data_IF_094446460065
#
_entry.id   IF_094446460065
#
_cell.length_a   1.000
_cell.length_b   1.000
_cell.length_c   1.000
_cell.angle_alpha   90.00
_cell.angle_beta   90.00
_cell.angle_gamma   90.00
#
_symmetry.space_group_name_H-M   'P 1'
#
loop_
_entity.id
_entity.type
_entity.pdbx_description
1 polymer ?
#
# COMPACT_ATOMS: atom_id res chain seq x y z
N UNK A 1 12.66 16.62 26.51
CA UNK A 1 11.70 16.05 25.62
C UNK A 1 12.80 15.18 24.01
N UNK A 2 12.98 13.98 24.70
CA UNK A 2 13.54 13.41 23.51
C UNK A 2 12.47 13.37 21.98
N UNK A 3 13.27 13.97 21.20
CA UNK A 3 12.44 14.00 20.12
C UNK A 3 12.18 12.14 19.27
N UNK A 4 11.21 11.85 19.34
CA UNK A 4 11.35 10.39 18.74
C UNK A 4 11.48 10.98 16.98
N UNK A 5 12.41 9.89 16.95
CA UNK A 5 13.51 9.67 15.80
C UNK A 5 12.43 7.96 15.39
N UNK A 6 12.24 8.05 14.36
CA UNK A 6 11.04 6.50 13.53
C UNK A 6 12.64 5.93 13.15
N UNK A 7 13.69 6.49 13.37
CA UNK A 7 15.52 5.62 12.98
C UNK A 7 15.13 4.83 14.38
N UNK A 8 14.62 4.35 15.25
CA UNK A 8 14.54 3.61 16.00
C UNK A 8 13.75 2.18 16.62
N UNK A 9 12.48 2.14 15.36
CA UNK A 9 11.61 1.53 14.99
C UNK A 9 12.19 0.33 13.93
N UNK A 10 12.36 -0.52 13.92
CA UNK A 10 12.51 -1.94 13.09
C UNK A 10 11.04 -1.83 12.74
N UNK A 11 11.08 -1.16 11.35
CA UNK A 11 9.38 -1.39 10.75
C UNK A 11 8.97 -2.89 9.65
N UNK A 12 9.61 -3.77 10.86
CA UNK A 12 9.39 -5.38 9.82
C UNK A 12 8.14 -5.78 10.65
N UNK A 13 7.09 -6.04 9.78
CA UNK A 13 6.30 -7.35 9.98
C UNK A 13 6.50 -8.27 10.03
N UNK A 14 6.44 -9.68 10.87
CA UNK A 14 6.65 -10.77 10.81
C UNK A 14 5.46 -11.25 10.48
N UNK A 15 5.89 -12.72 9.46
CA UNK A 15 4.94 -13.19 9.04
C UNK A 15 3.89 -14.17 9.58
N UNK A 16 2.65 -14.03 9.58
CA UNK A 16 1.51 -14.29 10.22
C UNK A 16 0.31 -15.57 9.10
N UNK A 17 -0.13 -16.04 9.38
CA UNK A 17 -0.97 -17.01 8.74
C UNK A 17 -2.60 -16.11 9.11
N UNK A 18 -3.34 -16.03 8.02
CA UNK A 18 -4.69 -15.83 8.40
C UNK A 18 -5.58 -16.48 7.39
N UNK A 19 -6.74 -16.98 7.83
CA UNK A 19 -7.90 -17.78 7.37
C UNK A 19 -8.85 -16.89 6.91
N UNK A 20 -9.35 -16.54 5.74
CA UNK A 20 -10.24 -15.78 5.16
C UNK A 20 -11.98 -16.10 5.86
N UNK A 21 -12.71 -15.29 5.47
CA UNK A 21 -14.14 -15.81 5.94
C UNK A 21 -14.48 -16.61 4.72
N UNK A 22 -13.79 -17.19 3.29
CA UNK A 22 -13.90 -17.80 2.32
C UNK A 22 -13.20 -18.44 2.25
N UNK A 23 -12.27 -19.37 3.32
CA UNK A 23 -11.39 -20.49 3.31
C UNK A 23 -10.15 -20.49 3.22
N UNK A 24 -9.94 -19.19 2.16
CA UNK A 24 -8.59 -18.68 2.02
C UNK A 24 -7.50 -18.57 3.05
N UNK A 25 -6.43 -19.18 2.74
CA UNK A 25 -5.42 -19.14 3.56
C UNK A 25 -4.22 -18.28 3.07
N UNK A 26 -3.85 -16.94 3.41
CA UNK A 26 -3.09 -15.72 3.47
C UNK A 26 -2.13 -15.51 4.39
N UNK A 27 -1.24 -15.30 4.05
CA UNK A 27 -0.15 -15.42 4.71
C UNK A 27 0.40 -13.40 4.68
N UNK A 28 0.45 -13.08 5.41
CA UNK A 28 1.12 -11.43 5.47
C UNK A 28 2.48 -11.40 6.22
N UNK A 29 3.23 -10.55 5.03
CA UNK A 29 5.03 -10.35 6.09
C UNK A 29 4.94 -9.10 5.21
N UNK A 30 6.62 -8.76 5.55
CA UNK A 30 7.04 -7.98 4.26
C UNK A 30 8.05 -8.66 3.76
N UNK A 31 8.13 -7.58 2.84
CA UNK A 31 8.94 -8.27 1.83
C UNK A 31 10.28 -8.86 1.93
N UNK A 32 11.32 -9.78 1.38
CA UNK A 32 12.32 -9.96 1.80
C UNK A 32 12.88 -9.73 0.36
N UNK A 33 14.37 -9.85 0.36
CA UNK A 33 15.20 -9.93 -0.60
C UNK A 33 14.68 -10.49 -1.73
N UNK A 34 14.41 -11.83 -2.20
CA UNK A 34 14.11 -12.84 -2.73
C UNK A 34 13.45 -12.46 -3.73
N UNK A 35 12.28 -11.66 -2.65
CA UNK A 35 11.09 -11.91 -3.27
C UNK A 35 10.85 -10.47 -4.53
N UNK A 36 11.91 -9.94 -4.26
CA UNK A 36 12.12 -9.05 -5.89
C UNK A 36 11.45 -8.87 -6.97
N UNK A 37 11.76 -9.68 -7.72
CA UNK A 37 11.58 -10.29 -8.76
C UNK A 37 9.82 -10.61 -9.05
N UNK A 38 9.31 -11.59 -8.02
CA UNK A 38 7.90 -12.03 -7.90
C UNK A 38 7.13 -10.69 -7.43
N UNK A 39 7.65 -10.06 -6.51
CA UNK A 39 7.08 -8.45 -6.55
C UNK A 39 6.69 -7.40 -7.56
N UNK A 40 8.19 -7.25 -8.29
CA UNK A 40 7.90 -6.12 -9.67
C UNK A 40 6.75 -7.09 -10.25
N UNK A 41 6.88 -8.70 -10.77
CA UNK A 41 5.99 -8.86 -11.59
C UNK A 41 4.39 -8.96 -10.99
N UNK A 42 4.29 -8.83 -10.19
CA UNK A 42 2.51 -8.72 -8.79
C UNK A 42 2.56 -7.28 -9.53
N UNK A 43 3.68 -6.40 -9.21
CA UNK A 43 2.85 -4.95 -9.51
C UNK A 43 2.83 -4.41 -10.81
N UNK A 44 3.53 -5.07 -11.88
CA UNK A 44 2.92 -5.04 -13.50
C UNK A 44 2.11 -5.69 -14.10
N UNK A 45 1.31 -6.66 -13.28
CA UNK A 45 0.30 -7.50 -13.70
C UNK A 45 -0.87 -6.86 -13.36
N UNK A 46 -1.14 -5.52 -11.75
CA UNK A 46 -1.99 -4.67 -11.68
C UNK A 46 -2.01 -4.17 -12.48
N UNK A 47 -0.87 -3.16 -12.97
CA UNK A 47 -1.00 -2.28 -13.66
C UNK A 47 -0.99 -2.11 -14.91
N UNK A 48 -1.38 -3.56 -15.40
CA UNK A 48 -1.84 -3.88 -16.80
C UNK A 48 -2.58 -4.28 -16.90
N UNK A 49 -3.62 -4.30 -15.73
CA UNK A 49 -5.40 -4.77 -15.72
C UNK A 49 -6.28 -3.49 -14.90
N UNK A 50 -5.21 -2.32 -14.99
CA UNK A 50 -6.21 -1.08 -14.22
C UNK A 50 -5.69 0.04 -14.81
N UNK A 51 -6.51 1.40 -14.87
CA UNK A 51 -6.56 2.50 -15.36
C UNK A 51 -6.13 3.37 -14.00
N UNK A 52 -6.24 2.94 -12.57
CA UNK A 52 -6.42 3.20 -11.06
C UNK A 52 -4.73 3.79 -10.60
N UNK A 53 -3.84 2.57 -11.31
CA UNK A 53 -2.29 2.95 -10.25
C UNK A 53 -2.02 4.11 -11.21
N UNK A 54 -1.17 5.27 -10.55
CA UNK A 54 -0.73 6.08 -11.45
C UNK A 54 0.84 5.37 -12.15
N UNK A 55 1.46 4.59 -11.84
CA UNK A 55 2.28 4.05 -12.42
C UNK A 55 1.74 2.39 -13.79
N UNK A 56 2.42 2.67 -14.89
CA UNK A 56 1.95 1.87 -15.70
C UNK A 56 3.29 1.27 -16.15
N UNK A 57 3.20 -0.05 -16.85
CA UNK A 57 3.76 -1.31 -16.65
C UNK A 57 5.43 -0.72 -17.23
N UNK A 58 5.28 0.06 -18.29
CA UNK A 58 6.44 0.78 -19.03
C UNK A 58 7.13 1.40 -17.67
N UNK A 59 6.83 2.01 -16.59
CA UNK A 59 7.26 2.43 -15.42
C UNK A 59 8.68 1.70 -14.72
N UNK A 60 7.72 0.61 -14.94
CA UNK A 60 8.46 -0.81 -14.18
C UNK A 60 10.05 -1.19 -14.91
N UNK A 61 10.07 -1.27 -16.22
CA UNK A 61 10.99 -1.60 -16.69
C UNK A 61 12.94 -1.64 -16.21
N UNK A 62 12.96 -0.48 -16.11
CA UNK A 62 14.00 -0.09 -15.53
C UNK A 62 14.58 -0.72 -14.32
N UNK A 63 13.56 -1.66 -13.48
CA UNK A 63 13.47 -2.74 -12.17
C UNK A 63 13.65 -4.27 -13.02
N UNK A 64 12.72 -4.28 -14.06
CA UNK A 64 12.69 -5.81 -14.43
C UNK A 64 14.22 -5.69 -15.39
N UNK A 65 14.78 -4.44 -15.83
CA UNK A 65 16.31 -5.01 -16.57
C UNK A 65 17.41 -5.00 -15.64
N UNK A 66 17.50 -4.45 -14.22
CA UNK A 66 18.24 -4.48 -12.86
C UNK A 66 17.53 -4.95 -11.79
N UNK A 67 17.51 -5.91 -11.62
CA UNK A 67 16.51 -6.65 -10.21
C UNK A 67 17.05 -6.19 -8.92
N UNK A 68 18.34 -5.81 -8.99
CA UNK A 68 19.04 -5.02 -7.68
C UNK A 68 18.61 -3.78 -6.98
N UNK A 69 18.09 -3.13 -8.15
CA UNK A 69 17.66 -1.79 -7.74
C UNK A 69 15.94 -1.98 -6.83
N UNK A 70 15.38 -2.90 -7.18
CA UNK A 70 14.31 -3.79 -6.39
C UNK A 70 14.72 -3.98 -5.08
N UNK A 71 15.66 -5.07 -5.24
CA UNK A 71 15.63 -6.01 -4.01
C UNK A 71 16.78 -4.61 -2.96
N UNK A 72 17.61 -3.53 -3.64
CA UNK A 72 17.94 -2.27 -3.01
C UNK A 72 16.73 -1.59 -2.70
N UNK A 73 15.57 -1.53 -2.49
CA UNK A 73 14.49 -0.64 -2.44
C UNK A 73 13.95 -1.31 -1.59
N UNK A 74 13.78 -2.88 -1.45
CA UNK A 74 13.34 -3.48 -0.52
C UNK A 74 13.89 -3.54 0.94
N UNK A 75 14.88 -3.75 1.30
CA UNK A 75 15.97 -3.60 1.77
C UNK A 75 15.93 -1.86 2.54
N UNK A 76 15.87 -0.98 1.65
CA UNK A 76 16.14 0.54 2.35
C UNK A 76 14.58 0.79 2.76
N UNK A 77 13.19 0.21 2.60
CA UNK A 77 12.52 0.13 2.99
C UNK A 77 12.12 -0.09 4.44
N UNK A 78 12.63 -1.31 4.75
CA UNK A 78 12.91 -1.59 6.49
C UNK A 78 13.48 -0.90 7.09
N UNK A 79 13.98 0.13 6.75
CA UNK A 79 14.57 1.32 7.26
C UNK A 79 14.32 2.80 7.45
N UNK A 80 13.34 2.77 6.50
CA UNK A 80 12.39 4.16 5.99
C UNK A 80 11.42 4.21 7.15
N UNK A 81 11.04 5.40 7.08
CA UNK A 81 9.21 5.57 8.15
C UNK A 81 8.05 5.15 7.68
N UNK A 82 7.84 3.95 7.89
CA UNK A 82 6.85 3.11 7.14
C UNK A 82 6.55 1.45 7.30
N UNK A 83 5.94 0.65 7.03
CA UNK A 83 5.74 -0.66 6.83
C UNK A 83 5.09 -0.72 4.95
N UNK A 84 5.74 -1.79 4.98
CA UNK A 84 5.52 -2.69 3.78
C UNK A 84 4.82 -4.01 3.56
N UNK A 85 4.03 -3.96 3.42
CA UNK A 85 3.34 -5.77 3.61
C UNK A 85 3.01 -6.24 2.37
N UNK A 86 3.50 -7.53 2.53
CA UNK A 86 2.93 -8.17 0.73
C UNK A 86 2.01 -9.32 1.35
N UNK A 87 0.73 -9.73 1.16
CA UNK A 87 0.14 -11.24 1.00
C UNK A 87 0.05 -11.92 -0.13
N UNK A 88 1.09 -13.12 0.24
CA UNK A 88 1.02 -14.67 -0.17
C UNK A 88 -0.46 -15.80 -0.14
N UNK A 89 -0.11 -15.96 -0.91
CA UNK A 89 -0.82 -17.24 -1.11
C UNK A 89 -1.01 -18.26 -2.04
N UNK A 90 -0.28 -19.51 -1.19
CA UNK A 90 0.22 -20.59 -1.56
C UNK A 90 1.67 -20.16 -2.51
N UNK A 91 2.90 -19.27 -1.62
CA UNK A 91 3.79 -18.73 -1.68
C UNK A 91 3.72 -18.00 -3.00
N UNK A 92 2.76 -17.50 -3.73
CA UNK A 92 2.64 -16.67 -4.29
C UNK A 92 2.24 -15.09 -4.18
N UNK A 93 2.93 -14.18 -4.57
CA UNK A 93 2.79 -12.84 -3.75
C UNK A 93 1.37 -12.04 -4.75
N UNK A 94 0.38 -11.87 -3.73
CA UNK A 94 -1.12 -11.50 -4.56
C UNK A 94 -1.31 -9.93 -4.56
N UNK A 95 -0.81 -9.58 -3.34
CA UNK A 95 -0.29 -8.44 -3.04
C UNK A 95 0.20 -7.71 -2.53
N UNK A 96 0.51 -6.31 -2.58
CA UNK A 96 1.21 -5.50 -2.08
C UNK A 96 0.56 -4.35 -1.21
N UNK A 97 0.70 -3.96 0.08
CA UNK A 97 0.33 -2.75 0.82
C UNK A 97 1.65 -1.87 1.43
N UNK A 98 1.78 -0.51 0.67
CA UNK A 98 2.63 0.29 1.85
C UNK A 98 1.94 1.56 2.28
N UNK A 99 2.34 1.61 3.82
CA UNK A 99 1.95 2.56 4.50
C UNK A 99 3.32 3.69 4.68
N UNK A 100 3.46 4.90 4.56
CA UNK A 100 4.76 5.34 4.74
C UNK A 100 4.30 6.82 5.53
N UNK A 101 5.43 6.71 6.35
CA UNK A 101 4.87 8.18 7.58
C UNK A 101 5.94 9.38 6.53
N UNK A 102 5.59 10.01 6.40
CA UNK A 102 5.52 11.89 6.60
C UNK A 102 7.19 12.19 7.55
N UNK A 103 8.06 13.02 7.23
CA UNK A 103 9.52 12.97 8.05
C UNK A 103 9.27 14.20 8.60
N UNK A 104 8.92 15.72 7.60
CA UNK A 104 9.24 16.30 8.57
C UNK A 104 8.33 16.90 9.93
N UNK A 105 8.50 17.77 10.76
CA UNK A 105 8.26 17.92 11.93
C UNK A 105 6.77 18.29 11.88
N UNK A 106 6.38 18.90 10.91
CA UNK A 106 4.77 19.61 11.11
C UNK A 106 4.20 18.83 10.34
N UNK A 107 4.65 17.30 9.42
CA UNK A 107 4.00 16.48 9.26
C UNK A 107 3.60 14.90 9.56
N UNK A 108 4.69 14.94 10.24
CA UNK A 108 5.03 13.15 11.00
C UNK A 108 4.05 12.54 11.59
N UNK A 109 2.74 13.67 11.79
CA UNK A 109 2.11 12.82 12.00
C UNK A 109 0.79 12.01 11.41
N UNK A 110 1.48 12.46 9.82
CA UNK A 110 0.53 12.10 9.24
C UNK A 110 1.31 10.81 8.74
N UNK A 111 0.41 9.58 7.20
CA UNK A 111 1.21 9.08 6.87
C UNK A 111 0.06 9.05 5.62
N UNK A 112 0.82 8.24 4.49
CA UNK A 112 0.25 7.90 3.39
C UNK A 112 0.21 6.19 2.91
N UNK A 113 -0.83 6.07 2.56
CA UNK A 113 -1.13 4.04 2.69
C UNK A 113 -1.26 4.08 1.20
N UNK A 114 -1.09 3.19 -0.01
CA UNK A 114 -1.81 2.48 -0.97
C UNK A 114 -1.42 0.71 -1.11
N UNK A 115 -2.38 -0.06 -1.84
CA UNK A 115 -2.38 -1.58 -2.03
C UNK A 115 -2.55 -1.47 -3.32
N UNK A 116 -2.11 -2.45 -3.93
CA UNK A 116 -2.44 -2.99 -5.15
C UNK A 116 -3.05 -4.94 -4.94
N UNK A 117 -3.78 -5.25 -5.44
CA UNK A 117 -4.06 -6.35 -5.73
C UNK A 117 -4.17 -6.93 -6.85
N UNK A 118 -3.90 -8.21 -7.09
CA UNK A 118 -3.58 -9.02 -8.55
C UNK A 118 -5.29 -9.16 -8.92
N UNK A 119 -5.75 -9.04 -9.99
CA UNK A 119 -7.03 -9.11 -10.40
C UNK A 119 -7.73 -10.67 -9.87
N UNK A 120 -7.47 -11.19 -9.81
CA UNK A 120 -8.15 -12.53 -9.38
C UNK A 120 -8.36 -12.66 -7.98
N UNK A 121 -7.11 -12.21 -7.09
CA UNK A 121 -7.86 -12.05 -5.32
C UNK A 121 -8.19 -11.29 -4.89
N UNK A 122 -8.78 -9.89 -6.17
CA UNK A 122 -10.06 -8.94 -5.65
C UNK A 122 -10.67 -9.29 -4.83
N UNK A 123 -11.92 -8.55 -3.98
CA UNK A 123 -12.75 -8.84 -3.74
C UNK A 123 -13.31 -10.36 -2.21
N UNK A 124 -11.90 -10.65 -2.13
CA UNK A 124 -11.43 -12.41 -1.63
C UNK A 124 -11.61 -11.24 -0.10
N UNK A 125 -11.64 -10.67 0.07
CA UNK A 125 -11.03 -9.89 1.23
C UNK A 125 -9.65 -9.96 1.84
N UNK A 126 -8.90 -9.97 1.35
CA UNK A 126 -7.41 -9.84 0.89
C UNK A 126 -6.96 -8.14 1.09
N UNK A 127 -7.73 -7.17 0.96
CA UNK A 127 -7.73 -5.98 1.18
C UNK A 127 -8.23 -5.23 2.19
N UNK A 128 -9.10 -6.14 2.40
CA UNK A 128 -9.80 -5.67 4.26
C UNK A 128 -8.82 -6.18 5.09
N UNK A 129 -7.83 -7.41 4.90
CA UNK A 129 -7.39 -7.95 6.05
C UNK A 129 -5.81 -6.94 6.41
N UNK A 130 -5.57 -6.62 4.93
CA UNK A 130 -4.14 -5.38 4.49
C UNK A 130 -4.41 -4.43 5.72
N UNK A 131 -5.18 -3.77 5.15
CA UNK A 131 -6.20 -2.92 5.91
C UNK A 131 -6.17 -2.60 7.40
N UNK A 132 -6.81 -3.51 8.42
CA UNK A 132 -6.70 -3.60 8.97
C UNK A 132 -5.44 -3.79 9.64
N UNK A 133 -4.69 -4.76 9.38
CA UNK A 133 -3.22 -4.75 9.65
C UNK A 133 -2.74 -3.52 9.90
N UNK A 134 -2.42 -2.68 9.09
CA UNK A 134 -1.62 -1.42 8.09
C UNK A 134 -2.19 -0.35 9.25
N UNK A 135 -4.05 0.10 9.97
CA UNK A 135 -4.54 0.99 10.43
C UNK A 135 -4.03 0.43 11.98
N UNK A 136 -4.01 -0.97 12.50
CA UNK A 136 -3.34 -1.22 13.86
C UNK A 136 -1.65 -0.99 13.70
N UNK A 137 -0.96 -1.08 12.86
CA UNK A 137 0.38 -0.88 13.06
C UNK A 137 0.39 0.84 13.05
N UNK A 138 -0.21 1.87 12.24
CA UNK A 138 -0.46 2.79 12.13
C UNK A 138 -1.10 3.54 13.52
N UNK A 139 -1.67 2.69 14.06
CA UNK A 139 -2.45 3.30 15.45
C UNK A 139 -1.52 2.86 16.77
N UNK A 140 -0.43 1.66 16.89
CA UNK A 140 0.48 1.85 17.17
C UNK A 140 1.52 2.83 17.56
N UNK A 141 1.76 3.01 16.43
CA UNK A 141 3.04 3.84 16.06
C UNK A 141 2.80 5.15 16.57
N UNK A 142 3.90 5.57 17.61
CA UNK A 142 3.86 6.98 18.09
C UNK A 142 3.67 8.06 17.46
N UNK A 143 3.06 8.95 17.96
CA UNK A 143 3.12 10.41 16.77
C UNK A 143 2.13 10.57 15.76
N UNK A 144 1.48 9.30 15.67
CA UNK A 144 0.66 8.91 13.88
C UNK A 144 -0.77 9.08 14.66
N UNK A 145 -1.16 10.20 13.68
CA UNK A 145 -2.48 10.78 14.23
C UNK A 145 -3.51 10.20 13.19
N UNK A 146 -3.21 10.00 11.53
CA UNK A 146 -4.06 10.04 10.85
C UNK A 146 -2.89 9.01 9.13
N UNK A 147 -3.79 8.46 8.73
CA UNK A 147 -3.14 8.03 7.65
C UNK A 147 -4.23 8.43 6.24
N UNK A 148 -3.53 8.77 5.72
CA UNK A 148 -4.14 9.23 4.12
C UNK A 148 -3.92 8.29 2.50
N UNK A 149 -4.79 8.40 2.07
CA UNK A 149 -4.90 7.87 0.60
C UNK A 149 -5.24 8.83 -0.67
N UNK A 150 -4.69 8.58 -1.81
CA UNK A 150 -5.97 9.06 -3.09
C UNK A 150 -6.28 8.20 -3.51
N UNK A 151 -7.50 8.07 -4.19
CA UNK A 151 -8.33 7.22 -5.15
C UNK A 151 -8.77 7.77 -6.56
N UNK A 152 -8.90 7.32 -7.28
CA UNK A 152 -9.72 7.32 -8.64
C UNK A 152 -11.40 7.40 -8.31
N UNK A 153 -11.87 8.53 -8.99
CA UNK A 153 -13.77 8.56 -8.15
C UNK A 153 -14.44 7.30 -8.46
N UNK A 154 -13.99 6.80 -9.78
CA UNK A 154 -14.56 5.54 -10.31
C UNK A 154 -14.11 4.10 -10.00
N UNK A 155 -13.27 4.10 -9.31
CA UNK A 155 -12.73 3.42 -8.38
C UNK A 155 -13.62 2.68 -7.54
N UNK A 156 -15.26 2.13 -8.10
CA UNK A 156 -15.87 1.60 -6.67
C UNK A 156 -15.64 0.78 -5.87
N UNK A 157 -14.47 -0.60 -6.14
CA UNK A 157 -14.11 -1.34 -5.38
C UNK A 157 -13.31 -0.84 -4.38
N UNK A 158 -12.52 0.11 -4.58
CA UNK A 158 -11.38 0.84 -3.67
C UNK A 158 -12.20 1.36 -2.65
N UNK A 159 -13.16 2.72 -3.02
CA UNK A 159 -13.88 3.89 -2.40
C UNK A 159 -15.41 2.83 -1.46
N UNK A 160 -15.15 1.51 -2.03
CA UNK A 160 -15.93 0.31 -0.89
C UNK A 160 -15.48 0.27 0.12
N UNK A 161 -14.20 -0.17 0.05
CA UNK A 161 -13.19 -0.75 0.99
C UNK A 161 -12.73 0.45 1.82
N UNK A 162 -11.80 1.34 1.36
CA UNK A 162 -11.53 2.87 2.14
C UNK A 162 -13.00 3.36 2.97
N UNK A 163 -14.26 3.22 2.41
CA UNK A 163 -15.50 3.68 3.10
C UNK A 163 -15.80 3.05 4.58
N UNK A 164 -15.59 1.44 4.44
CA UNK A 164 -15.65 0.49 5.21
C UNK A 164 -14.63 0.61 6.43
N UNK A 165 -12.93 0.73 6.33
CA UNK A 165 -12.06 1.31 6.92
C UNK A 165 -12.40 2.32 7.46
N UNK A 166 -13.63 3.43 7.59
CA UNK A 166 -13.62 4.50 8.27
C UNK A 166 -13.26 5.69 7.35
N UNK A 167 -12.33 5.56 5.77
CA UNK A 167 -11.56 7.11 5.74
C UNK A 167 -13.21 7.57 5.07
N UNK A 168 -12.70 8.87 5.49
CA UNK A 168 -14.04 10.23 4.99
C UNK A 168 -13.18 10.55 4.14
N UNK A 169 -13.78 11.25 2.59
CA UNK A 169 -13.40 12.12 1.56
C UNK A 169 -12.89 13.48 2.10
N UNK A 170 -12.05 14.19 1.52
CA UNK A 170 -11.67 15.36 2.48
C UNK A 170 -11.22 16.60 1.23
N UNK A 171 -10.95 15.94 -0.25
CA UNK A 171 -10.40 16.41 -1.38
C UNK A 171 -11.23 16.24 -2.56
N UNK A 172 -11.10 16.47 -3.88
CA UNK A 172 -11.01 16.61 -5.05
C UNK A 172 -10.45 17.09 -5.55
N UNK A 173 -9.58 15.94 -6.52
CA UNK A 173 -8.49 16.22 -7.96
C UNK A 173 -9.09 16.49 -8.84
N UNK A 174 -9.42 17.15 -9.85
CA UNK A 174 -9.69 17.25 -10.67
C UNK A 174 -8.31 17.01 -11.92
N UNK A 175 -8.67 16.00 -12.95
CA UNK A 175 -8.18 15.66 -14.29
C UNK A 175 -6.53 15.06 -13.06
N UNK A 176 -6.50 14.54 -12.32
CA UNK A 176 -5.49 13.66 -11.16
C UNK A 176 -4.37 12.74 -12.46
N UNK A 177 -5.54 11.76 -13.73
CA UNK A 177 -4.46 11.23 -14.28
C UNK A 177 -4.96 12.09 -15.60
N UNK A 178 -4.32 11.49 -16.78
CA UNK A 178 -4.51 11.44 -18.13
C UNK A 178 -4.12 9.85 -19.30
N UNK A 179 -5.17 9.64 -19.43
CA UNK A 179 -4.51 7.86 -19.97
C UNK A 179 -4.09 8.52 -21.60
N UNK A 180 -3.97 7.08 -22.11
CA UNK A 180 -3.04 7.28 -23.29
C UNK A 180 -3.94 7.67 -24.26
N UNK A 181 -5.11 7.89 -24.40
CA UNK A 181 -6.52 8.19 -24.91
C UNK A 181 -7.03 9.40 -25.15
N UNK A 182 -6.20 10.03 -24.09
CA UNK A 182 -6.68 11.07 -23.81
C UNK A 182 -7.92 11.99 -22.97
N UNK A 183 -8.14 10.71 -22.36
CA UNK A 183 -9.21 10.51 -21.09
C UNK A 183 -8.45 10.87 -19.75
N UNK A 184 -9.27 12.12 -18.76
CA UNK A 184 -8.91 12.47 -17.58
C UNK A 184 -9.74 11.48 -16.75
N UNK A 185 -9.12 11.31 -15.74
CA UNK A 185 -9.82 10.45 -14.39
C UNK A 185 -9.48 12.06 -13.08
N UNK A 186 -10.54 11.83 -12.30
CA UNK A 186 -10.41 12.32 -10.77
C UNK A 186 -9.88 11.46 -10.08
N UNK A 187 -9.22 12.66 -8.95
CA UNK A 187 -9.01 12.01 -8.01
C UNK A 187 -10.35 12.14 -6.30
N UNK A 188 -9.71 11.58 -5.86
CA UNK A 188 -10.88 11.91 -4.50
C UNK A 188 -9.19 11.72 -3.08
N UNK A 189 -9.19 12.49 -2.44
CA UNK A 189 -8.04 12.53 -1.15
C UNK A 189 -9.40 11.96 -0.50
N UNK A 190 -9.10 10.95 0.45
CA UNK A 190 -9.49 10.08 1.77
C UNK A 190 -8.72 10.30 3.15
N UNK A 191 -8.85 10.55 4.23
CA UNK A 191 -8.22 10.29 5.63
C UNK A 191 -8.73 9.41 6.24
N UNK A 192 -8.05 8.75 7.13
CA UNK A 192 -8.57 8.19 8.75
C UNK A 192 -8.15 8.96 9.26
N UNK A 193 -8.62 9.45 10.62
CA UNK A 193 -7.72 9.99 11.31
C UNK A 193 -7.92 8.48 12.98
N UNK A 194 -6.76 8.53 12.92
CA UNK A 194 -6.95 7.62 14.00
C UNK A 194 -7.14 7.36 15.25
N UNK A 195 -7.96 7.24 16.06
CA UNK A 195 -8.32 7.32 17.57
C UNK A 195 -7.21 6.71 18.41
N UNK A 196 -7.11 7.15 19.06
CA UNK A 196 -6.01 7.21 20.27
C UNK A 196 -6.34 7.26 22.22
#
# INVERSE_FOLDING_TARGET
>A
MRLFSYNDCNMIYEAKEFVLNNGLKVVLRSPEKEDAYNLINQIISVASSTDYLLSTPSDFQHYVDDISKEEAFIEWSKTDSGYWLIACVEDKIVANCSLRFYKHEKDRHRGTIGIAITEEYQSMGIGSLMFDEMIKLATNTPGVEQIELDVIDNNEKGLRLYKSKGFVETGKIPHQLKLKDGTYLNGLTMVLFLNK
#
